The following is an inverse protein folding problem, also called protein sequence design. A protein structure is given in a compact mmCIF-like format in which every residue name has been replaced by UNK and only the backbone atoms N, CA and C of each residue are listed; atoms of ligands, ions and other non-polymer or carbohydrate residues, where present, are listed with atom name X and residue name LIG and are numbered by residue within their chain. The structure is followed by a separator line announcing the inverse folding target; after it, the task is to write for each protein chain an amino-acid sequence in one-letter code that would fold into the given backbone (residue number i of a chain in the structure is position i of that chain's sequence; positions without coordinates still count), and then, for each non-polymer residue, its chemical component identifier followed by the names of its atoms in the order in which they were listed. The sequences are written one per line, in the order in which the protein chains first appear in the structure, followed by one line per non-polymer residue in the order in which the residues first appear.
data_IF_135763897462
#
_entry.id   IF_135763897462
#
_cell.length_a   1.000
_cell.length_b   1.000
_cell.length_c   1.000
_cell.angle_alpha   90.00
_cell.angle_beta   90.00
_cell.angle_gamma   90.00
#
_symmetry.space_group_name_H-M   'P 1'
#
loop_
_entity.id
_entity.type
_entity.pdbx_description
1 polymer ?
#
# COMPACT_ATOMS: atom_id res chain seq x y z
N UNK A 1 -2.23 -1.75 20.77
CA UNK A 1 -3.09 -2.83 20.01
C UNK A 1 -3.22 -3.19 18.69
N UNK A 2 -2.92 -3.83 18.12
CA UNK A 2 -2.19 -4.42 16.45
C UNK A 2 -3.41 -3.78 16.00
N UNK A 3 -3.08 -3.07 15.04
CA UNK A 3 -3.86 -2.19 14.04
C UNK A 3 -4.59 -2.77 13.28
N UNK A 4 -6.17 -2.81 12.58
CA UNK A 4 -7.00 -3.73 12.31
C UNK A 4 -6.68 -3.04 10.54
N UNK A 5 -6.24 -4.13 9.60
CA UNK A 5 -6.67 -3.41 8.18
C UNK A 5 -8.11 -3.48 7.48
N UNK A 6 -8.19 -2.83 6.52
CA UNK A 6 -9.46 -2.44 5.98
C UNK A 6 -9.35 -3.66 4.62
N UNK A 7 -8.37 -4.16 4.65
CA UNK A 7 -7.93 -4.67 2.96
C UNK A 7 -7.13 -5.35 3.34
N UNK A 8 -6.50 -6.33 3.34
CA UNK A 8 -5.20 -7.37 2.87
C UNK A 8 -5.06 -8.37 1.46
N UNK A 9 -3.77 -8.05 0.86
CA UNK A 9 -3.61 -8.80 -0.12
C UNK A 9 -2.39 -9.67 0.04
N UNK A 10 -1.99 -10.63 -0.66
CA UNK A 10 -1.03 -11.72 -0.61
C UNK A 10 0.05 -11.57 -1.71
N UNK A 11 1.50 -11.45 -1.68
CA UNK A 11 1.82 -11.83 -2.78
C UNK A 11 1.79 -13.34 -3.30
N UNK A 12 0.79 -13.63 -3.92
CA UNK A 12 0.78 -15.15 -4.77
C UNK A 12 -0.30 -15.70 -4.36
N UNK A 13 -1.73 -15.15 -3.29
CA UNK A 13 -2.58 -15.03 -2.58
C UNK A 13 -3.21 -16.31 -3.61
N UNK A 14 -3.77 -17.37 -2.88
CA UNK A 14 -4.59 -18.14 -3.14
C UNK A 14 -6.34 -18.11 -3.42
N UNK A 15 -6.43 -17.09 -2.94
CA UNK A 15 -7.76 -17.02 -3.14
C UNK A 15 -8.47 -16.55 -4.42
N UNK A 16 -7.58 -16.22 -5.34
CA UNK A 16 -7.81 -15.88 -7.03
C UNK A 16 -7.81 -16.82 -7.48
N UNK A 17 -7.18 -17.97 -7.25
CA UNK A 17 -6.58 -19.02 -7.65
C UNK A 17 -7.88 -20.22 -7.16
N UNK A 18 -8.25 -20.46 -6.23
CA UNK A 18 -9.04 -21.38 -5.49
C UNK A 18 -10.34 -20.88 -5.73
N UNK A 19 -10.89 -19.88 -5.88
CA UNK A 19 -12.30 -19.44 -6.76
C UNK A 19 -12.59 -19.43 -8.08
N UNK A 20 -11.84 -19.63 -8.83
CA UNK A 20 -11.29 -20.07 -10.11
C UNK A 20 -11.15 -21.46 -10.24
N UNK A 21 -10.73 -22.26 -9.51
CA UNK A 21 -10.53 -23.49 -10.16
C UNK A 21 -11.65 -24.65 -9.60
N UNK A 22 -12.73 -23.64 -8.86
CA UNK A 22 -14.21 -23.94 -8.76
C UNK A 22 -15.05 -24.16 -10.25
N UNK A 23 -14.70 -23.23 -10.66
CA UNK A 23 -15.41 -22.72 -11.80
C UNK A 23 -15.21 -23.33 -13.33
N UNK A 24 -14.25 -24.35 -13.09
CA UNK A 24 -13.54 -25.41 -13.94
C UNK A 24 -12.81 -24.67 -15.40
N UNK A 25 -12.51 -23.18 -14.87
CA UNK A 25 -11.25 -22.33 -15.92
C UNK A 25 -10.47 -22.72 -15.65
N UNK A 26 -9.20 -23.55 -16.57
CA UNK A 26 -7.98 -23.64 -16.62
C UNK A 26 -7.70 -22.51 -16.80
N UNK A 27 -6.81 -21.36 -16.14
CA UNK A 27 -5.53 -20.48 -16.62
C UNK A 27 -4.58 -20.84 -15.97
N UNK A 28 -3.92 -21.09 -16.98
CA UNK A 28 -1.79 -20.63 -16.59
C UNK A 28 -1.91 -20.36 -15.01
N UNK A 29 -0.86 -20.89 -14.64
CA UNK A 29 -0.35 -20.30 -13.36
C UNK A 29 -0.06 -18.59 -13.34
N UNK A 30 -0.89 -18.02 -12.37
CA UNK A 30 -0.32 -16.86 -12.58
C UNK A 30 1.37 -16.53 -12.55
N UNK A 31 2.08 -16.16 -13.37
CA UNK A 31 3.13 -15.47 -13.96
C UNK A 31 3.84 -15.27 -12.55
N UNK A 32 3.29 -13.92 -12.07
CA UNK A 32 3.72 -13.18 -10.70
C UNK A 32 4.05 -14.54 -9.36
N UNK A 33 3.00 -15.82 -9.25
CA UNK A 33 3.67 -16.59 -8.34
C UNK A 33 4.40 -17.55 -8.93
N UNK A 34 4.41 -17.83 -10.64
CA UNK A 34 5.76 -18.36 -10.46
C UNK A 34 7.32 -17.56 -10.71
N UNK A 35 7.34 -16.26 -10.83
CA UNK A 35 8.59 -15.51 -10.72
C UNK A 35 8.73 -15.29 -9.18
N UNK A 36 7.78 -15.23 -7.96
CA UNK A 36 8.22 -15.06 -7.06
C UNK A 36 8.97 -16.78 -6.56
N UNK A 37 8.24 -18.18 -6.91
CA UNK A 37 9.02 -19.05 -6.61
C UNK A 37 9.98 -19.70 -7.38
N UNK A 38 10.74 -18.85 -8.43
CA UNK A 38 11.41 -18.74 -9.32
C UNK A 38 12.64 -17.92 -8.76
N UNK A 39 12.56 -16.43 -8.24
CA UNK A 39 13.78 -15.49 -7.28
C UNK A 39 13.41 -15.46 -6.07
N UNK A 40 12.90 -16.59 -5.40
CA UNK A 40 13.27 -16.12 -3.84
C UNK A 40 13.18 -15.15 -3.12
N UNK A 41 11.75 -14.78 -3.93
CA UNK A 41 11.79 -13.17 -3.18
C UNK A 41 10.96 -13.71 -2.25
N UNK A 42 11.02 -12.28 -0.66
CA UNK A 42 10.25 -12.50 0.19
C UNK A 42 8.85 -12.42 -0.16
N UNK A 43 8.05 -13.37 0.46
CA UNK A 43 6.33 -13.26 1.01
C UNK A 43 5.58 -11.96 1.46
N UNK A 44 5.58 -11.02 0.49
CA UNK A 44 4.83 -9.76 0.33
C UNK A 44 3.30 -9.54 0.81
N UNK A 45 2.73 -8.44 2.21
CA UNK A 45 1.09 -8.45 2.12
C UNK A 45 1.20 -7.10 1.67
N UNK A 46 -0.19 -6.35 0.78
CA UNK A 46 -0.19 -5.79 1.17
C UNK A 46 -1.52 -5.33 1.98
N UNK A 47 -1.59 -4.16 2.89
CA UNK A 47 -2.54 -3.83 3.50
C UNK A 47 -3.09 -2.97 3.70
N UNK A 48 -4.11 -2.08 3.84
CA UNK A 48 -4.84 -0.86 3.77
C UNK A 48 -5.45 -0.61 5.09
N UNK A 49 -4.97 0.51 5.74
CA UNK A 49 -5.47 0.87 7.18
C UNK A 49 -6.06 1.96 7.15
N UNK A 50 -6.97 2.15 7.87
CA UNK A 50 -7.49 3.65 8.26
C UNK A 50 -6.69 4.72 8.41
N UNK A 51 -6.27 6.04 8.53
CA UNK A 51 -5.25 6.57 9.20
C UNK A 51 -5.28 6.84 10.31
N UNK A 52 -6.25 6.31 11.26
CA UNK A 52 -6.60 6.49 12.82
C UNK A 52 -4.82 5.19 13.33
N UNK A 53 -4.67 4.20 12.46
CA UNK A 53 -3.78 3.34 12.29
C UNK A 53 -2.31 4.12 12.42
N UNK A 54 -2.11 5.20 12.17
CA UNK A 54 -0.77 5.84 12.22
C UNK A 54 -0.30 5.74 14.05
N UNK A 55 -1.25 5.95 14.64
CA UNK A 55 -0.81 5.77 16.33
C UNK A 55 -0.56 4.14 16.61
N UNK A 56 -1.02 3.16 16.03
CA UNK A 56 -0.65 2.00 16.85
C UNK A 56 1.05 1.47 15.60
N UNK A 57 0.84 1.72 14.75
CA UNK A 57 2.22 1.99 13.20
C UNK A 57 3.23 2.51 13.88
N UNK A 58 3.23 3.52 14.92
CA UNK A 58 4.52 4.37 15.19
C UNK A 58 5.66 3.62 15.10
N UNK A 59 6.31 2.80 15.91
CA UNK A 59 7.33 2.29 16.07
C UNK A 59 7.61 1.38 14.68
N UNK A 60 6.85 0.96 13.81
CA UNK A 60 7.70 0.43 13.01
C UNK A 60 7.69 1.21 11.41
N UNK A 61 6.52 2.38 11.45
CA UNK A 61 6.69 3.60 10.26
C UNK A 61 8.16 4.01 11.06
N UNK A 62 8.93 4.24 12.32
CA UNK A 62 9.61 5.05 12.93
C UNK A 62 10.99 4.27 12.40
N UNK A 63 10.57 2.74 12.11
CA UNK A 63 11.79 2.71 11.55
C UNK A 63 11.92 2.17 10.10
N UNK A 64 10.82 2.29 9.43
CA UNK A 64 10.93 2.54 7.72
C UNK A 64 11.79 3.88 7.75
N UNK A 65 11.23 5.03 8.59
CA UNK A 65 11.51 6.46 8.09
C UNK A 65 12.92 6.40 8.04
N UNK A 66 13.60 5.42 9.06
CA UNK A 66 15.16 5.79 9.34
C UNK A 66 15.86 5.00 7.99
N UNK A 67 15.01 3.89 6.91
CA UNK A 67 15.68 3.21 6.14
C UNK A 67 15.41 3.24 4.60
N UNK A 68 14.01 4.72 4.69
CA UNK A 68 13.94 4.94 3.27
C UNK A 68 15.04 5.52 2.09
N UNK A 69 14.34 4.83 1.07
CA UNK A 69 15.63 5.38 -0.16
C UNK A 69 15.57 6.70 0.16
N UNK A 70 14.45 7.55 -0.36
CA UNK A 70 14.07 8.99 0.11
C UNK A 70 13.06 9.37 1.21
N UNK A 71 13.85 10.21 1.82
CA UNK A 71 13.33 10.49 3.70
C UNK A 71 11.80 11.59 3.20
N UNK A 72 10.61 11.30 3.87
CA UNK A 72 9.66 12.04 3.96
C UNK A 72 9.00 12.65 5.02
N UNK A 73 9.30 13.68 5.31
CA UNK A 73 9.07 14.36 6.67
C UNK A 73 7.82 14.24 7.36
N UNK A 74 7.05 14.51 6.07
CA UNK A 74 5.59 14.84 6.50
C UNK A 74 4.48 13.38 6.75
N UNK A 75 5.54 11.99 6.69
CA UNK A 75 5.08 10.98 6.72
C UNK A 75 5.98 10.18 7.52
N UNK A 76 6.84 10.74 8.59
CA UNK A 76 7.03 10.48 9.75
C UNK A 76 5.78 10.41 10.90
N UNK A 77 5.73 8.99 11.96
CA UNK A 77 4.48 8.79 12.53
C UNK A 77 4.08 9.90 13.33
N UNK A 78 5.16 10.88 13.90
CA UNK A 78 4.87 11.80 14.56
C UNK A 78 4.44 12.98 14.02
N UNK A 79 4.68 13.26 13.24
CA UNK A 79 3.78 14.33 12.35
C UNK A 79 2.34 13.79 11.54
N UNK A 80 2.55 12.66 11.07
CA UNK A 80 1.68 11.78 10.16
C UNK A 80 0.22 11.47 11.07
N UNK A 81 0.65 10.75 11.79
CA UNK A 81 -0.95 11.01 12.67
C UNK A 81 -1.67 11.52 13.32
N UNK A 82 -0.58 13.01 13.70
CA UNK A 82 -1.86 13.84 14.25
C UNK A 82 -2.33 14.81 13.10
N UNK A 83 -1.39 15.10 12.03
CA UNK A 83 -2.07 15.83 10.82
C UNK A 83 -3.41 15.69 9.93
N UNK A 84 -3.24 13.84 9.92
CA UNK A 84 -4.25 13.28 9.17
C UNK A 84 -5.28 13.86 9.41
N UNK A 85 -6.29 13.97 10.64
CA UNK A 85 -7.32 14.13 11.33
C UNK A 85 -7.87 15.71 11.05
N UNK A 86 -6.54 16.66 10.63
CA UNK A 86 -7.10 18.01 10.72
C UNK A 86 -6.28 18.80 9.49
N UNK A 87 -5.78 18.12 8.68
CA UNK A 87 -5.75 18.46 7.44
C UNK A 87 -5.97 18.46 6.26
N UNK A 88 -6.98 17.29 6.32
CA UNK A 88 -7.70 16.88 5.31
C UNK A 88 -9.12 16.54 5.37
N UNK A 89 -9.97 17.32 4.73
CA UNK A 89 -11.43 16.78 4.69
C UNK A 89 -11.97 15.71 4.32
N UNK A 90 -11.07 14.94 3.33
CA UNK A 90 -11.51 13.60 2.25
C UNK A 90 -10.49 12.35 3.51
N UNK A 91 -11.20 11.12 3.36
CA UNK A 91 -10.57 9.90 3.85
C UNK A 91 -9.59 9.57 3.35
N UNK A 92 -8.22 10.06 4.41
CA UNK A 92 -6.87 9.47 4.01
C UNK A 92 -6.91 7.65 4.35
N UNK A 93 -6.41 7.08 3.93
CA UNK A 93 -5.79 5.41 4.04
C UNK A 93 -4.26 5.27 3.75
N UNK A 94 -3.98 4.16 4.90
CA UNK A 94 -2.56 3.86 4.74
C UNK A 94 -2.68 2.50 4.00
N UNK A 95 -1.93 2.58 2.76
CA UNK A 95 -1.18 1.52 2.06
C UNK A 95 0.19 0.97 2.65
N UNK A 96 0.74 0.26 2.90
CA UNK A 96 1.17 -0.18 3.20
C UNK A 96 2.31 -1.79 2.47
N UNK A 97 3.11 -2.23 2.14
CA UNK A 97 3.52 -3.20 2.21
C UNK A 97 4.64 -3.95 3.39
N UNK A 98 4.42 -4.96 3.94
CA UNK A 98 4.99 -5.57 4.66
C UNK A 98 5.66 -7.23 4.14
N UNK A 99 7.41 -7.75 4.68
CA UNK A 99 7.43 -8.77 3.90
C UNK A 99 7.49 -9.33 5.38
N UNK A 100 6.64 -10.92 5.29
CA UNK A 100 7.32 -12.16 6.04
C UNK A 100 6.18 -12.39 6.78
N UNK A 101 6.46 -13.54 7.79
CA UNK A 101 5.07 -14.73 8.16
C UNK A 101 4.83 -13.47 9.30
N UNK A 102 3.92 -14.32 10.28
CA UNK A 102 3.67 -14.23 11.65
C UNK A 102 4.96 -13.65 12.61
N UNK A 103 5.81 -14.33 12.61
CA UNK A 103 7.22 -14.16 13.34
C UNK A 103 8.12 -12.99 12.58
N UNK A 104 7.97 -12.26 11.81
CA UNK A 104 8.87 -11.57 11.08
C UNK A 104 7.76 -10.54 10.14
N UNK A 105 7.35 -9.34 10.96
CA UNK A 105 6.31 -8.46 10.14
C UNK A 105 7.33 -7.41 9.83
N UNK A 106 8.24 -7.03 8.81
CA UNK A 106 8.43 -5.57 8.26
C UNK A 106 8.16 -4.79 7.71
N UNK A 107 7.67 -3.45 7.79
CA UNK A 107 7.09 -2.73 7.19
C UNK A 107 8.35 -2.54 5.90
N UNK A 108 8.02 -2.17 4.52
CA UNK A 108 8.90 -1.95 3.62
C UNK A 108 8.16 -0.71 2.67
N UNK A 109 7.11 -0.63 2.80
CA UNK A 109 6.93 0.35 1.86
C UNK A 109 5.11 1.66 2.95
N UNK A 110 5.51 2.76 2.76
CA UNK A 110 3.70 3.28 3.36
C UNK A 110 3.56 4.67 2.03
N UNK A 111 2.03 4.12 1.59
CA UNK A 111 1.76 5.17 0.60
C UNK A 111 0.65 5.86 1.20
N UNK A 112 0.27 6.47 2.24
CA UNK A 112 -1.02 7.50 2.85
C UNK A 112 -1.34 7.83 1.48
N UNK A 113 -2.78 7.89 1.38
CA UNK A 113 -3.29 8.10 -0.15
C UNK A 113 -5.26 8.27 0.45
N UNK A 114 -5.63 9.18 -1.00
CA UNK A 114 -6.82 9.35 -0.64
C UNK A 114 -7.97 8.74 -1.96
N UNK A 115 -9.09 8.72 -1.85
CA UNK A 115 -10.04 8.13 -2.96
C UNK A 115 -10.70 9.36 -3.84
N UNK A 116 -10.22 9.81 -4.38
CA UNK A 116 -10.89 10.96 -5.24
C UNK A 116 -11.82 10.89 -6.30
N UNK A 117 -13.62 10.85 -6.06
CA UNK A 117 -13.99 10.89 -6.88
C UNK A 117 -14.52 12.33 -7.40
N UNK A 118 -14.65 12.48 -8.81
CA UNK A 118 -14.50 13.35 -9.44
C UNK A 118 -16.13 13.81 -9.56
N UNK A 119 -16.34 15.31 -9.56
CA UNK A 119 -17.86 16.00 -9.77
C UNK A 119 -18.08 16.06 -10.87
N UNK A 120 -17.46 15.92 -12.29
CA UNK A 120 -17.70 15.95 -13.47
C UNK A 120 -18.37 14.42 -13.92
N UNK A 121 -19.72 14.25 -14.38
CA UNK A 121 -20.13 13.10 -14.88
C UNK A 121 -19.60 12.12 -15.83
N UNK A 122 -18.32 12.35 -16.30
CA UNK A 122 -17.28 11.45 -17.00
C UNK A 122 -15.89 11.30 -16.40
N UNK A 123 -15.77 11.79 -15.10
CA UNK A 123 -14.23 11.78 -14.50
C UNK A 123 -14.37 10.53 -13.65
N UNK A 124 -12.97 9.21 -13.85
CA UNK A 124 -12.57 8.65 -13.44
C UNK A 124 -12.27 8.81 -11.83
N UNK A 125 -13.01 8.08 -10.93
CA UNK A 125 -12.33 7.97 -9.62
C UNK A 125 -10.97 7.61 -9.54
N UNK A 126 -9.75 8.68 -8.77
CA UNK A 126 -8.53 8.14 -8.74
C UNK A 126 -8.14 8.28 -7.36
N UNK A 127 -7.04 7.34 -7.10
CA UNK A 127 -6.07 6.88 -5.78
C UNK A 127 -5.67 8.16 -6.03
N UNK A 128 -5.23 9.05 -5.14
CA UNK A 128 -4.47 10.16 -5.07
C UNK A 128 -3.51 10.09 -3.70
N UNK A 129 -1.75 10.14 -4.11
CA UNK A 129 -0.55 9.98 -2.81
C UNK A 129 -1.23 11.25 -2.11
N UNK A 130 -1.19 11.30 -0.43
CA UNK A 130 -1.64 12.38 0.36
C UNK A 130 -0.26 12.86 0.42
N UNK A 131 -1.36 14.43 -0.73
CA UNK A 131 -0.05 15.52 -0.36
C UNK A 131 -0.98 17.15 0.24
N UNK A 132 -0.86 17.68 1.34
CA UNK A 132 -1.69 19.18 1.53
C UNK A 132 -0.53 20.24 1.41
N UNK A 133 -1.34 21.34 1.84
CA UNK A 133 -0.11 22.55 1.32
C UNK A 133 0.71 23.07 2.84
N UNK A 134 0.23 22.00 3.36
CA UNK A 134 0.87 21.46 5.06
C UNK A 134 2.20 21.12 4.96
N UNK A 135 2.41 20.12 4.21
CA UNK A 135 3.13 19.37 3.96
C UNK A 135 3.02 18.32 2.44
N UNK A 136 3.67 19.46 1.42
CA UNK A 136 3.68 19.38 0.02
C UNK A 136 3.90 17.93 -0.46
N UNK A 137 4.94 17.50 0.26
CA UNK A 137 5.89 16.18 -0.30
C UNK A 137 4.55 14.57 0.04
N UNK A 138 4.56 14.83 -1.36
CA UNK A 138 3.66 12.86 -1.40
C UNK A 138 4.47 11.88 -2.13
N UNK A 139 5.74 12.17 -1.65
CA UNK A 139 6.58 10.85 -2.15
C UNK A 139 6.38 9.88 -0.71
N UNK A 140 6.15 8.46 -1.25
CA UNK A 140 6.02 7.79 -0.60
C UNK A 140 7.69 6.77 0.33
N UNK A 141 7.11 6.55 1.66
CA UNK A 141 8.47 6.11 1.72
C UNK A 141 8.48 4.31 1.31
N UNK A 142 9.59 3.83 0.85
CA UNK A 142 10.16 2.73 0.20
C UNK A 142 11.64 2.56 0.89
N UNK A 143 11.68 1.29 1.62
CA UNK A 143 12.72 0.80 1.87
C UNK A 143 13.84 0.89 0.94
N UNK A 144 14.59 0.94 1.54
CA UNK A 144 16.38 0.43 0.66
C UNK A 144 16.49 -0.77 0.47
N UNK A 145 16.21 -1.49 1.37
CA UNK A 145 15.79 -2.89 0.59
C UNK A 145 15.07 -3.87 0.04
N UNK A 146 15.38 -4.04 -1.37
CA UNK A 146 15.02 -4.34 -2.43
C UNK A 146 13.79 -3.50 -3.19
N UNK A 147 13.95 -2.20 -3.10
CA UNK A 147 13.09 -1.22 -3.75
C UNK A 147 12.22 -1.20 -5.10
N UNK A 148 12.83 -1.71 -6.01
CA UNK A 148 12.22 -1.87 -7.15
C UNK A 148 11.20 -2.97 -6.81
N UNK A 149 11.59 -4.14 -6.29
CA UNK A 149 10.76 -5.27 -6.07
C UNK A 149 9.42 -4.57 -5.09
N UNK A 150 9.89 -3.90 -3.88
CA UNK A 150 8.52 -3.66 -3.42
C UNK A 150 7.57 -2.73 -4.02
N UNK A 151 8.37 -1.80 -4.87
CA UNK A 151 7.03 -1.09 -6.12
C UNK A 151 6.75 -2.19 -6.87
N UNK A 152 7.51 -2.64 -7.84
CA UNK A 152 6.29 -3.85 -8.59
C UNK A 152 5.16 -4.66 -7.38
N UNK A 153 5.46 -4.88 -6.85
CA UNK A 153 4.39 -5.92 -5.97
C UNK A 153 3.71 -5.19 -5.39
N UNK A 154 3.66 -4.01 -4.84
CA UNK A 154 2.94 -2.85 -4.63
C UNK A 154 1.80 -2.59 -6.17
N UNK A 155 2.38 -2.00 -6.82
CA UNK A 155 1.38 -2.24 -7.95
C UNK A 155 0.70 -3.27 -8.59
N UNK A 156 1.28 -4.52 -9.01
CA UNK A 156 0.81 -5.77 -9.30
C UNK A 156 0.03 -5.98 -8.17
N UNK A 157 -0.12 -5.90 -6.68
CA UNK A 157 -1.25 -6.05 -5.64
C UNK A 157 -2.64 -5.56 -5.86
N UNK A 158 -2.25 -3.55 -6.10
CA UNK A 158 -2.95 -3.00 -6.56
C UNK A 158 -4.25 -3.11 -7.67
N UNK A 159 -3.52 -3.83 -8.46
CA UNK A 159 -3.88 -3.64 -10.01
C UNK A 159 -5.20 -4.64 -9.71
N UNK A 160 -5.05 -5.30 -8.56
CA UNK A 160 -6.10 -6.39 -8.55
C UNK A 160 -7.81 -6.21 -8.79
N UNK A 161 -8.53 -6.71 -9.27
CA UNK A 161 -9.64 -6.52 -9.70
C UNK A 161 -10.69 -6.50 -8.44
N UNK A 162 -10.77 -7.26 -7.41
CA UNK A 162 -11.17 -8.03 -6.61
C UNK A 162 -11.31 -7.07 -5.34
N UNK A 163 -10.24 -6.60 -5.12
CA UNK A 163 -9.66 -4.97 -4.46
C UNK A 163 -10.91 -3.40 -4.39
N UNK A 164 -11.40 -3.81 -5.96
CA UNK A 164 -12.33 -2.74 -6.08
C UNK A 164 -11.90 -1.37 -6.07
N UNK A 165 -10.23 -1.23 -5.95
CA UNK A 165 -9.81 0.29 -6.18
C UNK A 165 -9.62 1.22 -7.20
N UNK A 166 -9.83 2.30 -7.35
CA UNK A 166 -9.59 2.64 -8.15
C UNK A 166 -8.33 2.23 -9.48
N UNK A 167 -8.46 2.61 -10.86
CA UNK A 167 -7.13 2.23 -11.21
C UNK A 167 -6.29 3.02 -11.74
N UNK A 168 -6.82 4.62 -11.74
CA UNK A 168 -5.57 5.71 -11.88
C UNK A 168 -5.30 6.12 -10.25
N UNK A 169 -3.87 5.62 -10.82
CA UNK A 169 -2.56 6.00 -8.81
C UNK A 169 -1.86 7.10 -9.65
N UNK A 170 -2.23 8.46 -8.76
CA UNK A 170 -1.68 9.52 -8.94
C UNK A 170 -1.06 9.87 -7.47
N UNK A 171 0.89 10.11 -8.32
CA UNK A 171 1.54 10.37 -7.11
C UNK A 171 1.87 11.94 -7.28
N UNK A 172 1.92 12.46 -5.89
CA UNK A 172 1.76 13.58 -5.92
C UNK A 172 3.28 14.37 -6.87
N UNK A 173 2.93 15.63 -7.41
CA UNK A 173 3.82 16.70 -8.01
C UNK A 173 4.75 17.18 -6.91
N UNK A 174 6.05 17.43 -7.43
CA UNK A 174 7.21 18.04 -6.51
C UNK A 174 6.63 19.41 -6.45
#
# INVERSE_FOLDING_TARGET
MAAIPLLEETSGGTAGAMVSGLAGLTRDADPAHIEILANNRPERKLAIYPASAGFDLVEELDYLCARTVEPNVFFNPRFLAPAMPRLEDREVRLAVIRDGDEYRNRLRLLVPFSVERPVVPLGVPVMRTWSSPFGPLGTPLVDRDDPVGVVEDFFSMLSRPHLKLPKVFVLADV
#
